data_IF_902060064557
#
_entry.id   IF_902060064557
#
_cell.length_a   1.000
_cell.length_b   1.000
_cell.length_c   1.000
_cell.angle_alpha   90.00
_cell.angle_beta   90.00
_cell.angle_gamma   90.00
#
_symmetry.space_group_name_H-M   'P 1'
#
loop_
_entity.id
_entity.type
_entity.pdbx_description
1 polymer ?
#
# COMPACT_ATOMS: atom_id res chain seq x y z
N UNK A 1 -66.56 -17.02 37.87
CA UNK A 1 -67.38 -17.30 36.68
C UNK A 1 -66.90 -16.47 35.58
N UNK A 2 -66.41 -17.20 34.47
CA UNK A 2 -65.86 -18.82 34.00
C UNK A 2 -66.38 -18.86 32.61
N UNK A 3 -65.85 -18.68 31.48
CA UNK A 3 -65.38 -19.17 30.00
C UNK A 3 -64.40 -19.05 29.69
N UNK A 4 -64.12 -19.76 29.46
CA UNK A 4 -63.27 -19.38 27.85
C UNK A 4 -63.64 -19.75 27.14
N UNK A 5 -63.10 -19.34 25.87
CA UNK A 5 -63.29 -19.79 24.39
C UNK A 5 -61.79 -19.93 23.27
N UNK A 6 -61.90 -21.40 23.31
CA UNK A 6 -60.73 -21.58 22.34
C UNK A 6 -62.00 -21.40 21.04
N UNK A 7 -61.23 -21.70 19.63
CA UNK A 7 -60.93 -22.54 18.83
C UNK A 7 -60.68 -22.03 17.14
N UNK A 8 -59.97 -22.49 16.67
CA UNK A 8 -59.35 -22.74 15.56
C UNK A 8 -59.12 -21.74 14.00
N UNK A 9 -58.22 -21.62 13.39
CA UNK A 9 -58.13 -21.44 11.95
C UNK A 9 -59.02 -22.35 11.45
N UNK A 10 -59.56 -21.86 10.14
CA UNK A 10 -59.57 -22.61 9.19
C UNK A 10 -59.09 -21.64 7.66
N UNK A 11 -58.35 -22.62 7.01
CA UNK A 11 -57.98 -22.23 5.84
C UNK A 11 -59.08 -22.59 4.83
N UNK A 12 -59.31 -21.43 3.79
CA UNK A 12 -60.40 -21.70 2.73
C UNK A 12 -59.68 -20.99 1.75
N UNK A 13 -59.76 -22.19 0.03
CA UNK A 13 -58.62 -21.77 -1.27
C UNK A 13 -59.76 -21.09 -1.89
N UNK A 14 -59.24 -20.08 -2.87
CA UNK A 14 -59.98 -20.06 -4.15
C UNK A 14 -60.81 -19.07 -3.92
N UNK A 15 -61.43 -18.26 -5.47
CA UNK A 15 -60.88 -18.83 -6.71
C UNK A 15 -60.16 -17.75 -7.43
N UNK A 16 -59.71 -18.31 -8.53
CA UNK A 16 -58.69 -17.35 -9.56
C UNK A 16 -60.47 -16.70 -10.82
N UNK A 17 -59.39 -15.48 -10.36
CA UNK A 17 -60.43 -14.79 -11.42
C UNK A 17 -59.30 -13.90 -12.49
N UNK A 18 -59.04 -14.76 -13.35
CA UNK A 18 -59.22 -14.51 -14.96
C UNK A 18 -59.44 -13.08 -15.18
N UNK A 19 -58.68 -12.20 -16.02
CA UNK A 19 -59.35 -10.81 -16.14
C UNK A 19 -58.72 -10.23 -17.57
N UNK A 20 -59.82 -10.80 -18.56
CA UNK A 20 -58.44 -10.34 -20.01
C UNK A 20 -58.00 -8.72 -19.82
N UNK A 21 -56.85 -7.99 -19.71
CA UNK A 21 -56.37 -6.76 -20.54
C UNK A 21 -56.29 -6.81 -21.87
N UNK A 22 -57.10 -5.51 -22.02
CA UNK A 22 -56.87 -5.75 -23.94
C UNK A 22 -55.40 -4.87 -24.04
N UNK A 23 -54.73 -5.20 -24.90
CA UNK A 23 -53.80 -5.02 -25.39
C UNK A 23 -54.20 -3.45 -26.31
N UNK A 24 -53.33 -2.49 -26.00
CA UNK A 24 -53.55 -1.47 -26.93
C UNK A 24 -52.21 -0.83 -27.33
N UNK A 25 -52.40 -0.66 -28.46
CA UNK A 25 -50.89 -0.67 -29.57
C UNK A 25 -50.03 -0.15 -29.28
N UNK A 26 -48.78 -0.14 -30.19
CA UNK A 26 -47.54 0.58 -29.90
C UNK A 26 -47.64 2.06 -30.50
N UNK A 27 -47.17 3.00 -29.48
CA UNK A 27 -46.66 4.01 -30.06
C UNK A 27 -45.39 4.35 -30.56
N UNK A 28 -45.28 5.06 -31.44
CA UNK A 28 -43.95 5.09 -31.93
C UNK A 28 -43.46 6.25 -31.18
N UNK A 29 -42.42 6.72 -30.50
CA UNK A 29 -41.37 7.57 -30.03
C UNK A 29 -40.26 7.70 -31.23
N UNK A 30 -40.30 8.47 -32.17
CA UNK A 30 -39.03 8.69 -32.48
C UNK A 30 -38.22 9.36 -31.79
N UNK A 31 -36.50 9.09 -31.39
CA UNK A 31 -35.57 9.08 -31.36
C UNK A 31 -35.03 10.36 -32.08
N UNK A 32 -34.84 11.32 -32.06
CA UNK A 32 -34.33 12.09 -33.07
C UNK A 32 -32.55 12.28 -32.30
N UNK A 33 -32.27 11.16 -34.36
CA UNK A 33 -30.79 11.95 -34.21
C UNK A 33 -29.93 13.01 -34.69
N UNK A 34 -29.34 13.41 -33.76
CA UNK A 34 -27.93 14.75 -34.48
C UNK A 34 -26.94 14.41 -33.10
N UNK A 35 -25.56 13.68 -33.36
CA UNK A 35 -24.50 14.89 -34.07
C UNK A 35 -24.36 15.40 -32.94
N UNK A 36 -23.32 15.75 -32.41
CA UNK A 36 -22.00 16.02 -32.91
C UNK A 36 -20.99 15.30 -32.17
N UNK A 37 -19.92 14.66 -31.87
CA UNK A 37 -18.45 14.54 -31.76
C UNK A 37 -17.53 15.73 -30.56
N UNK A 38 -17.22 14.83 -29.65
CA UNK A 38 -15.57 15.55 -29.50
C UNK A 38 -14.95 14.63 -28.18
N UNK A 39 -13.58 13.85 -28.44
CA UNK A 39 -12.70 13.63 -27.47
C UNK A 39 -12.78 12.25 -27.22
N UNK A 40 -11.83 11.19 -26.72
CA UNK A 40 -10.66 11.31 -27.11
C UNK A 40 -9.91 10.21 -26.73
N UNK A 41 -8.88 9.07 -27.21
CA UNK A 41 -8.28 8.17 -27.07
C UNK A 41 -7.54 8.42 -25.72
N UNK A 42 -7.59 7.65 -24.67
CA UNK A 42 -6.74 6.99 -24.16
C UNK A 42 -6.71 5.59 -23.57
N UNK A 43 -5.80 5.23 -24.35
CA UNK A 43 -5.56 3.42 -25.13
C UNK A 43 -5.04 2.32 -24.13
N UNK A 44 -5.07 1.23 -24.74
CA UNK A 44 -4.72 -0.16 -24.05
C UNK A 44 -3.03 -0.16 -23.86
N UNK A 45 -2.67 -0.68 -22.65
CA UNK A 45 -1.38 -1.15 -22.38
C UNK A 45 -1.18 -2.20 -22.29
N UNK A 46 0.02 -2.81 -23.51
CA UNK A 46 -0.15 -4.51 -23.67
C UNK A 46 0.97 -5.13 -22.81
N UNK A 47 0.97 -6.06 -22.88
CA UNK A 47 1.58 -7.58 -22.48
C UNK A 47 2.99 -7.42 -23.20
N UNK A 48 4.09 -8.70 -22.22
CA UNK A 48 5.04 -8.89 -22.48
C UNK A 48 6.37 -7.76 -22.70
N UNK A 49 7.81 -8.95 -22.54
CA UNK A 49 9.14 -8.14 -22.36
C UNK A 49 9.40 -8.04 -21.03
N UNK A 50 10.86 -7.68 -20.93
CA UNK A 50 11.87 -9.22 -20.93
C UNK A 50 12.54 -9.51 -20.22
N UNK A 51 13.31 -10.58 -19.92
CA UNK A 51 14.74 -10.95 -19.69
C UNK A 51 16.03 -10.05 -20.16
N UNK A 52 16.70 -10.47 -19.11
CA UNK A 52 18.19 -10.09 -19.12
C UNK A 52 18.56 -9.00 -18.44
N UNK A 53 19.20 -9.30 -16.73
CA UNK A 53 21.08 -9.04 -16.80
C UNK A 53 21.06 -9.56 -15.47
N UNK A 54 22.02 -10.71 -14.95
CA UNK A 54 23.44 -10.52 -14.51
C UNK A 54 23.96 -9.42 -13.62
N UNK A 55 24.52 -10.57 -12.30
CA UNK A 55 25.03 -11.26 -12.06
C UNK A 55 26.98 -10.46 -11.91
N UNK A 56 27.35 -9.95 -10.61
CA UNK A 56 28.37 -9.56 -9.91
C UNK A 56 27.71 -9.56 -8.51
N UNK A 57 28.57 -9.16 -8.05
CA UNK A 57 29.84 -10.01 -7.10
C UNK A 57 30.42 -10.55 -6.24
N UNK A 58 31.41 -11.30 -6.35
CA UNK A 58 32.02 -12.73 -5.26
C UNK A 58 33.51 -13.32 -6.29
N UNK A 59 34.57 -12.96 -5.68
CA UNK A 59 35.90 -13.47 -5.73
C UNK A 59 37.21 -12.64 -6.31
N UNK A 60 38.09 -12.60 -4.99
CA UNK A 60 39.41 -12.51 -5.31
C UNK A 60 40.25 -13.33 -3.98
N UNK A 61 40.96 -14.22 -3.97
CA UNK A 61 42.27 -14.98 -3.87
C UNK A 61 43.25 -15.40 -5.04
N UNK A 62 44.21 -14.89 -4.98
CA UNK A 62 45.78 -15.78 -5.07
C UNK A 62 45.56 -16.26 -6.10
N UNK A 63 47.32 -15.99 -6.95
CA UNK A 63 47.99 -16.86 -7.18
C UNK A 63 49.27 -15.54 -7.78
N UNK A 64 50.43 -16.34 -7.47
CA UNK A 64 51.73 -16.11 -7.70
C UNK A 64 52.93 -16.64 -7.14
N UNK A 65 53.63 -17.57 -7.46
CA UNK A 65 54.90 -18.17 -6.61
C UNK A 65 56.32 -18.26 -7.76
N UNK A 66 57.22 -17.76 -6.96
CA UNK A 66 58.61 -18.23 -7.41
C UNK A 66 59.72 -18.16 -6.40
N UNK A 67 60.52 -18.56 -6.34
CA UNK A 67 61.72 -19.75 -6.79
C UNK A 67 62.73 -19.84 -5.96
N UNK A 68 63.53 -20.63 -6.18
CA UNK A 68 65.06 -21.15 -5.50
C UNK A 68 65.66 -22.40 -6.48
N UNK A 69 66.68 -22.51 -6.37
CA UNK A 69 68.33 -23.20 -7.27
C UNK A 69 69.33 -22.18 -7.55
N UNK A 70 70.53 -22.77 -7.74
CA UNK A 70 71.41 -23.63 -6.62
C UNK A 70 73.05 -23.60 -7.07
N UNK A 71 73.85 -23.48 -6.15
CA UNK A 71 75.31 -23.86 -6.86
C UNK A 71 76.19 -24.76 -6.26
N UNK A 72 77.60 -25.50 -6.96
CA UNK A 72 78.00 -26.03 -6.20
C UNK A 72 79.83 -26.20 -7.21
N UNK A 73 80.91 -26.31 -6.82
CA UNK A 73 82.17 -26.56 -7.56
C UNK A 73 83.08 -28.01 -7.30
N UNK A 74 83.98 -28.20 -7.52
CA UNK A 74 84.85 -29.49 -7.69
C UNK A 74 86.44 -28.99 -7.40
N UNK A 75 87.37 -29.87 -7.20
CA UNK A 75 88.76 -29.64 -7.21
C UNK A 75 89.58 -31.16 -7.48
N UNK A 76 90.63 -30.59 -8.06
CA UNK A 76 91.26 -31.23 -8.85
C UNK A 76 92.58 -32.12 -8.45
N UNK A 77 92.95 -33.18 -8.79
CA UNK A 77 93.93 -33.79 -8.61
C UNK A 77 94.95 -34.49 -9.86
N UNK A 78 96.55 -33.80 -9.83
CA UNK A 78 97.55 -33.25 -10.77
C UNK A 78 98.50 -33.77 -10.09
N UNK A 79 98.85 -34.75 -9.41
CA UNK A 79 100.16 -35.53 -8.47
C UNK A 79 100.71 -36.61 -8.89
N UNK A 80 99.82 -37.55 -9.31
CA UNK A 80 100.16 -39.12 -9.30
C UNK A 80 101.26 -39.20 -10.81
N UNK A 81 100.55 -38.45 -12.08
CA UNK A 81 101.32 -38.88 -13.18
C UNK A 81 102.49 -38.80 -13.11
N UNK A 82 102.77 -37.41 -12.55
CA UNK A 82 104.37 -36.63 -12.54
C UNK A 82 105.52 -37.97 -12.00
N UNK A 83 104.89 -38.85 -11.31
CA UNK A 83 105.85 -40.19 -10.54
C UNK A 83 106.44 -41.23 -11.33
N UNK A 84 105.10 -42.16 -12.16
CA UNK A 84 105.07 -43.01 -13.18
C UNK A 84 106.40 -42.89 -14.44
N UNK A 85 106.27 -41.43 -14.97
CA UNK A 85 107.41 -41.01 -15.86
C UNK A 85 108.98 -40.98 -15.31
N UNK A 86 108.90 -41.02 -14.42
CA UNK A 86 110.72 -41.07 -13.90
C UNK A 86 111.00 -42.69 -13.17
N UNK A 87 110.05 -43.55 -13.16
CA UNK A 87 110.56 -44.92 -12.80
C UNK A 87 110.60 -45.64 -14.41
N UNK A 88 109.94 -44.88 -15.44
CA UNK A 88 110.18 -45.81 -16.96
C UNK A 88 111.45 -45.63 -17.15
N UNK A 89 112.16 -44.35 -16.79
CA UNK A 89 113.56 -43.81 -17.61
C UNK A 89 114.82 -44.62 -16.88
N UNK A 90 114.41 -44.84 -15.45
CA UNK A 90 115.47 -45.53 -14.68
C UNK A 90 115.60 -47.00 -15.62
N UNK A 91 114.50 -47.76 -15.66
CA UNK A 91 114.76 -48.75 -16.53
C UNK A 91 115.04 -49.26 -17.76
N UNK A 92 115.49 -47.71 -18.86
CA UNK A 92 115.78 -47.90 -20.02
C UNK A 92 117.57 -48.34 -19.87
N UNK A 93 118.35 -48.17 -18.94
CA UNK A 93 119.92 -47.70 -18.69
C UNK A 93 120.29 -49.21 -18.18
N UNK A 94 119.71 -50.27 -18.06
CA UNK A 94 119.93 -51.44 -17.67
C UNK A 94 120.07 -52.83 -18.39
N UNK A 95 120.00 -52.22 -19.64
CA UNK A 95 120.01 -53.23 -20.26
C UNK A 95 120.77 -53.02 -21.37
N UNK A 96 122.24 -53.19 -21.83
CA UNK A 96 123.52 -53.59 -22.72
C UNK A 96 124.54 -54.53 -22.09
N UNK A 97 124.32 -55.72 -22.83
CA UNK A 97 124.78 -56.67 -23.15
C UNK A 97 125.75 -57.46 -22.41
N UNK A 98 125.52 -58.86 -21.58
CA UNK A 98 126.51 -59.85 -21.89
C UNK A 98 127.10 -59.79 -23.25
N UNK A 99 128.31 -59.97 -23.36
CA UNK A 99 129.20 -60.53 -24.58
C UNK A 99 130.75 -61.15 -24.12
N UNK A 100 130.83 -62.65 -23.90
CA UNK A 100 131.88 -63.09 -24.32
C UNK A 100 132.92 -62.91 -25.43
N UNK A 101 134.13 -62.87 -25.27
CA UNK A 101 135.37 -63.24 -25.98
C UNK A 101 135.95 -62.05 -25.95
N UNK A 102 137.61 -62.39 -25.73
CA UNK A 102 138.49 -61.57 -25.43
C UNK A 102 138.62 -61.20 -24.43
N UNK A 103 139.52 -61.25 -23.41
CA UNK A 103 141.28 -61.17 -23.47
C UNK A 103 141.95 -62.38 -23.16
N UNK A 104 142.64 -63.41 -23.57
CA UNK A 104 143.83 -64.37 -23.19
C UNK A 104 144.88 -62.54 -23.51
N UNK A 105 146.14 -62.89 -22.33
CA UNK A 105 146.98 -61.85 -22.45
C UNK A 105 146.85 -60.64 -21.44
N UNK A 106 146.66 -61.12 -20.24
CA UNK A 106 146.88 -59.84 -19.22
C UNK A 106 148.07 -60.09 -18.36
N UNK A 107 149.05 -59.50 -17.79
CA UNK A 107 150.18 -59.80 -17.13
C UNK A 107 149.90 -59.37 -15.60
N UNK A 108 150.65 -60.43 -14.32
CA UNK A 108 150.07 -60.90 -13.31
C UNK A 108 149.82 -59.00 -12.38
N UNK A 109 150.92 -58.43 -13.25
CA UNK A 109 150.75 -56.99 -11.98
C UNK A 109 149.97 -55.87 -11.82
N UNK A 110 148.79 -56.14 -12.88
CA UNK A 110 147.51 -55.51 -13.24
C UNK A 110 146.87 -56.05 -12.16
N UNK A 111 146.70 -57.20 -11.88
CA UNK A 111 145.89 -57.78 -11.07
C UNK A 111 145.51 -57.65 -9.10
N UNK A 112 146.89 -57.38 -9.34
CA UNK A 112 147.24 -56.90 -7.55
C UNK A 112 146.36 -54.84 -7.04
N UNK A 113 146.62 -54.54 -7.95
CA UNK A 113 146.09 -53.28 -7.96
C UNK A 113 144.40 -52.75 -7.78
N UNK A 114 143.91 -53.97 -8.95
CA UNK A 114 142.49 -54.10 -8.41
C UNK A 114 141.89 -54.43 -6.80
N UNK A 115 142.73 -56.00 -6.53
CA UNK A 115 142.61 -55.87 -5.05
C UNK A 115 142.61 -54.97 -4.26
N UNK A 116 143.17 -54.21 -4.50
CA UNK A 116 143.66 -53.12 -3.30
C UNK A 116 142.00 -52.14 -3.23
N UNK A 117 141.88 -52.19 -4.73
CA UNK A 117 140.93 -51.00 -4.82
C UNK A 117 139.41 -51.71 -3.75
N UNK A 118 139.31 -53.16 -3.69
CA UNK A 118 138.15 -54.11 -2.92
C UNK A 118 137.79 -53.83 -1.56
N UNK A 119 138.96 -53.49 -0.88
CA UNK A 119 139.38 -53.40 0.63
C UNK A 119 138.65 -52.16 0.66
N UNK A 120 138.46 -50.67 0.69
CA UNK A 120 138.03 -49.56 0.63
C UNK A 120 136.65 -49.46 0.44
N UNK A 121 135.87 -50.62 -0.85
CA UNK A 121 135.02 -50.86 -1.31
C UNK A 121 134.08 -51.47 -0.15
N UNK A 122 134.57 -52.24 0.78
CA UNK A 122 134.16 -53.00 1.76
C UNK A 122 133.71 -51.75 3.00
N UNK A 123 134.86 -50.76 3.69
CA UNK A 123 134.23 -49.96 4.53
C UNK A 123 133.41 -48.74 3.88
N UNK A 124 133.13 -48.81 2.70
CA UNK A 124 132.15 -47.32 2.33
C UNK A 124 130.66 -48.49 2.14
N UNK A 125 130.51 -49.89 2.22
CA UNK A 125 129.34 -50.89 2.46
C UNK A 125 129.02 -50.37 3.85
N UNK A 126 129.70 -50.83 4.58
CA UNK A 126 129.61 -50.79 5.84
C UNK A 126 129.11 -49.48 6.49
N UNK A 127 129.43 -48.38 5.97
CA UNK A 127 128.62 -47.35 6.50
C UNK A 127 127.47 -46.81 5.68
N UNK A 128 127.16 -47.12 4.35
CA UNK A 128 125.88 -47.59 3.55
C UNK A 128 124.39 -48.10 4.64
N UNK A 129 125.69 -49.31 5.29
CA UNK A 129 124.58 -50.25 5.58
C UNK A 129 123.89 -49.54 7.38
N UNK A 130 124.45 -48.87 7.70
CA UNK A 130 124.27 -47.90 9.22
C UNK A 130 123.48 -46.85 9.06
N UNK A 131 123.89 -46.35 7.97
CA UNK A 131 123.04 -45.13 7.54
C UNK A 131 121.17 -45.31 7.12
N UNK A 132 121.30 -46.62 6.74
CA UNK A 132 119.80 -47.42 6.31
C UNK A 132 119.26 -47.72 7.04
N UNK A 133 119.80 -48.08 8.49
CA UNK A 133 119.19 -48.27 10.04
C UNK A 133 118.62 -47.28 10.26
N UNK A 134 119.45 -46.22 10.47
CA UNK A 134 118.29 -44.89 10.99
C UNK A 134 117.58 -44.34 9.87
N UNK A 135 117.47 -44.10 8.90
CA UNK A 135 116.15 -43.70 7.95
C UNK A 135 115.21 -44.54 8.59
N UNK A 136 114.86 -45.80 8.45
CA UNK A 136 114.21 -47.06 8.35
C UNK A 136 113.41 -46.69 9.99
N UNK A 137 114.09 -45.96 11.14
CA UNK A 137 113.55 -45.91 12.92
C UNK A 137 112.91 -44.43 12.39
N UNK A 138 112.89 -43.02 11.92
CA UNK A 138 112.39 -42.07 11.65
C UNK A 138 111.46 -42.08 10.94
N UNK A 139 111.23 -42.91 9.91
CA UNK A 139 109.60 -43.71 8.90
C UNK A 139 108.83 -43.98 9.73
N UNK A 140 108.98 -44.35 11.15
CA UNK A 140 107.78 -45.37 11.65
C UNK A 140 107.24 -44.21 12.77
N UNK A 141 108.46 -43.55 13.11
CA UNK A 141 107.82 -42.29 14.36
C UNK A 141 106.98 -41.46 13.50
N UNK A 142 107.17 -40.98 12.47
CA UNK A 142 106.18 -39.80 11.06
C UNK A 142 105.12 -40.80 11.30
N UNK A 143 104.91 -42.11 10.66
CA UNK A 143 104.00 -42.93 10.80
C UNK A 143 102.79 -42.59 11.89
N UNK A 144 103.74 -42.84 12.70
CA UNK A 144 102.33 -42.86 13.75
C UNK A 144 101.67 -41.67 14.82
N UNK A 145 102.68 -40.55 14.30
CA UNK A 145 102.28 -39.03 14.71
C UNK A 145 101.25 -38.68 13.25
N UNK A 146 100.99 -39.19 12.42
CA UNK A 146 100.08 -38.86 11.51
C UNK A 146 98.94 -39.75 11.57
N UNK A 147 98.81 -40.72 12.19
CA UNK A 147 97.80 -41.72 12.26
C UNK A 147 97.01 -40.88 13.71
N UNK A 148 97.28 -40.61 14.73
CA UNK A 148 96.99 -40.00 15.89
C UNK A 148 95.86 -38.55 15.62
N UNK A 149 96.77 -37.76 14.62
CA UNK A 149 95.63 -36.39 14.02
C UNK A 149 94.95 -36.49 13.45
N UNK A 150 95.02 -37.77 12.78
CA UNK A 150 93.39 -37.87 12.13
C UNK A 150 92.00 -38.71 12.84
N UNK A 151 92.16 -39.68 13.55
CA UNK A 151 91.79 -40.16 14.83
C UNK A 151 91.17 -39.00 15.47
N UNK A 152 91.46 -37.63 15.93
CA UNK A 152 91.58 -36.13 16.74
C UNK A 152 90.39 -36.26 15.84
N UNK A 153 90.82 -35.85 14.43
CA UNK A 153 89.67 -34.75 13.62
C UNK A 153 88.33 -35.24 13.58
N UNK A 154 88.28 -36.77 13.09
CA UNK A 154 87.05 -37.73 13.23
C UNK A 154 86.00 -37.75 14.51
N UNK A 155 86.77 -37.69 15.53
CA UNK A 155 86.39 -37.64 16.72
C UNK A 155 85.35 -36.43 16.73
N UNK A 156 86.06 -35.22 16.89
CA UNK A 156 85.94 -34.19 16.93
C UNK A 156 84.42 -33.38 15.61
N UNK A 157 84.54 -34.06 14.40
CA UNK A 157 83.39 -33.67 13.60
C UNK A 157 82.07 -34.61 13.65
N UNK A 158 82.12 -35.40 14.21
CA UNK A 158 80.96 -36.55 14.98
C UNK A 158 79.98 -35.45 15.94
N UNK A 159 81.09 -34.77 16.91
CA UNK A 159 80.17 -34.25 18.18
C UNK A 159 79.53 -32.82 17.76
N UNK A 160 79.80 -32.39 16.40
CA UNK A 160 79.40 -31.31 15.78
C UNK A 160 77.78 -31.55 15.18
N UNK A 161 78.21 -32.82 14.08
CA UNK A 161 77.05 -33.22 13.72
C UNK A 161 75.58 -33.66 14.47
N UNK A 162 76.17 -34.01 15.68
CA UNK A 162 74.76 -34.56 17.01
C UNK A 162 74.21 -33.50 17.47
N UNK A 163 75.53 -31.74 17.62
CA UNK A 163 74.50 -30.74 18.35
C UNK A 163 74.05 -30.41 17.14
N UNK A 164 74.28 -29.71 15.99
CA UNK A 164 73.82 -29.44 14.86
C UNK A 164 72.12 -30.07 14.73
N UNK A 165 72.20 -31.40 14.56
CA UNK A 165 71.05 -32.54 14.50
C UNK A 165 70.00 -32.20 15.84
N UNK A 166 70.06 -31.83 17.20
CA UNK A 166 69.58 -32.23 17.84
C UNK A 166 68.86 -29.91 18.15
N UNK A 167 69.28 -28.93 17.15
CA UNK A 167 69.54 -27.99 17.06
C UNK A 167 68.56 -27.87 15.93
N UNK A 168 68.23 -28.52 15.06
CA UNK A 168 67.46 -28.79 13.86
C UNK A 168 66.16 -29.36 14.67
N UNK A 169 66.08 -30.65 15.65
CA UNK A 169 65.08 -31.12 16.08
C UNK A 169 64.39 -30.12 17.16
N UNK A 170 65.09 -29.28 17.85
CA UNK A 170 64.48 -28.18 18.38
C UNK A 170 63.33 -26.91 17.73
N UNK A 171 64.40 -26.43 16.69
CA UNK A 171 64.05 -25.54 15.88
C UNK A 171 62.68 -26.30 15.30
N UNK A 172 62.66 -27.59 14.62
CA UNK A 172 61.53 -27.79 13.83
C UNK A 172 60.09 -28.64 15.28
N UNK A 173 60.41 -28.80 16.47
CA UNK A 173 59.96 -28.72 17.43
C UNK A 173 58.60 -27.70 17.96
N UNK A 174 59.55 -26.46 17.77
CA UNK A 174 59.09 -25.12 18.52
C UNK A 174 58.15 -24.26 16.69
N UNK A 175 58.24 -25.08 15.85
CA UNK A 175 57.74 -24.17 14.68
C UNK A 175 56.33 -25.34 14.53
N UNK A 176 56.58 -26.76 14.88
CA UNK A 176 55.04 -27.97 14.86
C UNK A 176 54.42 -26.92 16.20
N UNK A 177 54.77 -27.02 17.01
CA UNK A 177 54.35 -26.26 18.42
C UNK A 177 53.22 -24.83 18.07
N UNK A 178 54.24 -23.68 17.22
CA UNK A 178 53.90 -22.84 16.67
C UNK A 178 52.60 -23.17 16.00
N UNK A 179 52.50 -23.93 14.72
CA UNK A 179 51.89 -24.07 13.72
C UNK A 179 50.44 -25.09 14.47
N UNK A 180 50.72 -25.73 15.61
CA UNK A 180 49.23 -26.39 16.27
C UNK A 180 49.04 -24.99 17.03
N UNK A 181 49.37 -24.80 17.72
CA UNK A 181 48.69 -23.13 17.93
C UNK A 181 48.23 -22.47 17.28
N UNK A 182 48.36 -22.02 15.78
CA UNK A 182 47.87 -21.28 14.61
C UNK A 182 46.72 -22.04 14.34
N UNK A 183 46.68 -23.10 14.03
CA UNK A 183 45.62 -24.10 13.30
C UNK A 183 44.48 -24.26 15.01
N UNK A 184 44.56 -24.46 16.32
CA UNK A 184 43.85 -24.16 17.11
C UNK A 184 43.09 -22.51 16.75
N UNK A 185 43.93 -21.89 16.95
CA UNK A 185 43.22 -20.35 16.65
C UNK A 185 42.31 -20.12 15.73
N UNK A 186 42.79 -20.10 14.46
CA UNK A 186 42.26 -20.13 13.44
C UNK A 186 40.70 -21.25 13.31
N UNK A 187 41.04 -22.08 13.89
CA UNK A 187 39.90 -22.85 14.38
C UNK A 187 38.89 -22.41 15.14
N UNK A 188 39.35 -21.64 16.38
CA UNK A 188 38.39 -20.98 16.78
C UNK A 188 37.65 -19.71 16.51
N UNK A 189 38.46 -19.44 15.53
CA UNK A 189 38.25 -17.77 14.53
C UNK A 189 37.07 -19.00 13.50
N UNK A 190 37.58 -19.70 13.21
CA UNK A 190 35.91 -20.10 12.03
C UNK A 190 34.56 -20.35 13.04
N UNK A 191 35.42 -20.98 13.94
CA UNK A 191 33.60 -21.29 15.21
C UNK A 191 32.83 -20.28 15.54
N UNK A 192 33.61 -18.88 15.58
CA UNK A 192 33.26 -17.68 16.00
C UNK A 192 32.38 -17.01 14.72
N UNK A 193 32.95 -17.29 13.71
CA UNK A 193 32.50 -16.45 11.86
C UNK A 193 31.17 -17.44 11.99
N UNK A 194 31.26 -18.84 12.11
CA UNK A 194 29.67 -19.82 11.93
C UNK A 194 28.87 -19.18 12.75
N UNK A 195 29.47 -19.06 13.78
CA UNK A 195 28.29 -18.30 15.54
C UNK A 195 27.44 -17.19 15.06
N UNK A 196 28.65 -16.05 14.92
CA UNK A 196 28.03 -14.77 14.54
C UNK A 196 26.86 -14.97 12.76
N UNK A 197 27.50 -15.59 12.16
CA UNK A 197 26.73 -16.10 10.52
C UNK A 197 25.14 -16.87 10.77
N UNK A 198 25.27 -17.53 12.20
CA UNK A 198 24.24 -17.83 12.66
C UNK A 198 23.23 -16.97 13.48
N UNK A 199 24.27 -16.29 14.21
CA UNK A 199 23.10 -15.08 14.92
C UNK A 199 22.33 -13.91 13.85
N UNK A 200 23.63 -13.48 13.10
CA UNK A 200 23.31 -13.04 11.99
C UNK A 200 21.54 -13.33 11.11
N UNK A 201 21.78 -14.75 10.55
CA UNK A 201 20.63 -14.97 9.82
C UNK A 201 19.30 -15.39 10.77
N UNK A 202 19.59 -15.49 12.24
CA UNK A 202 17.94 -15.95 13.03
C UNK A 202 17.58 -14.17 13.37
N UNK A 203 18.62 -12.83 13.57
CA UNK A 203 17.94 -11.93 13.75
C UNK A 203 17.28 -11.23 12.08
N UNK A 204 18.11 -11.57 11.00
CA UNK A 204 17.37 -11.64 9.44
C UNK A 204 16.32 -12.24 9.71
N UNK A 205 15.95 -13.33 10.15
CA UNK A 205 14.60 -14.52 10.14
C UNK A 205 13.49 -13.70 10.88
N UNK A 206 13.63 -12.77 12.35
CA UNK A 206 13.32 -12.48 13.23
C UNK A 206 12.29 -10.95 12.51
N UNK A 207 13.43 -9.97 11.70
CA UNK A 207 13.04 -9.11 11.06
C UNK A 207 11.94 -9.26 10.17
N UNK A 208 12.51 -10.48 9.37
CA UNK A 208 11.26 -10.35 8.25
C UNK A 208 9.72 -11.00 8.49
N UNK A 209 9.51 -11.79 9.77
CA UNK A 209 8.68 -11.92 10.76
C UNK A 209 8.35 -11.14 11.14
N UNK A 210 8.47 -9.59 11.65
CA UNK A 210 7.70 -9.12 12.43
C UNK A 210 7.42 -8.01 11.07
N UNK A 211 8.11 -7.65 10.23
CA UNK A 211 7.60 -7.27 8.79
C UNK A 211 5.95 -7.57 8.46
N UNK A 212 6.38 -8.85 8.40
CA UNK A 212 5.17 -9.37 7.69
C UNK A 212 3.99 -9.48 8.67
N UNK A 213 4.15 -9.56 10.12
CA UNK A 213 3.13 -9.17 10.79
C UNK A 213 2.82 -7.52 11.05
N UNK A 214 3.71 -6.46 11.10
CA UNK A 214 3.20 -5.47 10.14
C UNK A 214 2.45 -5.19 9.43
N UNK A 215 2.60 -5.87 8.50
CA UNK A 215 1.64 -5.71 6.92
C UNK A 215 0.32 -6.12 7.29
N UNK A 216 0.46 -7.28 7.98
CA UNK A 216 -1.09 -8.42 8.12
C UNK A 216 -1.94 -7.44 9.12
N UNK A 217 -1.51 -6.92 10.29
CA UNK A 217 -2.19 -5.65 11.24
C UNK A 217 -2.44 -4.76 10.35
N UNK A 218 -1.81 -3.95 9.55
CA UNK A 218 -2.20 -2.82 8.80
C UNK A 218 -3.21 -2.87 8.02
N UNK A 219 -3.37 -4.81 7.26
CA UNK A 219 -4.19 -4.91 6.20
C UNK A 219 -5.53 -5.33 7.40
N UNK A 220 -5.68 -5.47 8.33
CA UNK A 220 -7.00 -5.73 9.01
C UNK A 220 -7.61 -4.56 9.72
N UNK A 221 -6.63 -3.61 9.91
CA UNK A 221 -6.82 -2.43 10.63
C UNK A 221 -7.22 -1.79 9.23
N UNK A 222 -6.96 -1.26 7.82
CA UNK A 222 -7.53 -0.90 6.76
C UNK A 222 -8.90 -1.91 6.55
N UNK A 223 -9.32 -3.29 6.56
CA UNK A 223 -10.32 -3.92 6.62
C UNK A 223 -11.80 -3.80 7.54
N UNK A 224 -11.12 -3.15 8.90
CA UNK A 224 -11.77 -2.47 9.68
C UNK A 224 -12.30 -1.25 9.21
N UNK A 225 -11.43 -0.26 8.80
CA UNK A 225 -12.16 1.11 8.61
C UNK A 225 -12.91 0.68 7.53
N UNK A 226 -12.58 0.61 6.46
CA UNK A 226 -13.65 -0.01 5.29
C UNK A 226 -14.80 -0.52 5.57
N UNK A 227 -15.08 -1.57 6.19
CA UNK A 227 -16.45 -2.25 7.26
C UNK A 227 -16.94 -1.16 7.59
N UNK A 228 -16.70 -0.37 8.34
CA UNK A 228 -17.06 0.46 9.33
C UNK A 228 -17.47 2.36 8.19
N UNK A 229 -16.69 2.37 7.35
CA UNK A 229 -17.35 3.06 6.18
C UNK A 229 -18.38 2.64 5.69
N UNK A 230 -18.45 0.97 5.20
CA UNK A 230 -19.91 0.80 4.55
C UNK A 230 -20.95 0.90 5.24
N UNK A 231 -21.06 0.29 6.58
CA UNK A 231 -21.60 0.31 7.77
C UNK A 231 -22.21 2.05 7.80
N UNK A 232 -21.67 2.77 8.15
CA UNK A 232 -22.04 4.75 7.98
C UNK A 232 -22.83 4.38 7.08
N UNK A 233 -22.35 3.99 5.49
CA UNK A 233 -22.75 4.15 3.97
C UNK A 233 -24.14 4.02 4.47
N UNK A 234 -24.71 2.66 4.67
CA UNK A 234 -25.97 1.55 4.58
C UNK A 234 -27.01 2.00 6.02
N UNK A 235 -26.02 2.64 6.68
CA UNK A 235 -27.17 3.34 7.78
C UNK A 235 -27.66 4.81 7.44
N UNK A 236 -26.86 5.52 6.41
CA UNK A 236 -27.38 6.42 6.49
C UNK A 236 -28.74 6.57 4.66
N UNK A 237 -28.26 5.56 4.59
CA UNK A 237 -29.30 4.94 3.12
C UNK A 237 -30.61 4.82 3.77
N UNK A 238 -30.56 3.52 5.23
CA UNK A 238 -31.26 3.37 5.95
C UNK A 238 -32.68 4.83 6.04
N UNK A 239 -31.69 5.67 6.83
CA UNK A 239 -32.01 6.91 7.77
C UNK A 239 -33.04 7.61 6.08
N UNK A 240 -32.27 7.94 5.27
CA UNK A 240 -32.81 8.59 4.09
C UNK A 240 -33.87 7.48 3.60
N UNK A 241 -34.17 6.29 3.91
CA UNK A 241 -35.36 5.87 3.07
C UNK A 241 -36.27 6.22 3.99
N UNK A 242 -36.00 5.48 5.45
CA UNK A 242 -37.08 5.98 6.51
C UNK A 242 -38.05 7.17 6.62
N UNK A 243 -36.73 8.65 6.55
CA UNK A 243 -37.54 9.57 6.19
C UNK A 243 -38.64 9.84 5.09
N UNK A 244 -38.11 9.20 3.81
CA UNK A 244 -38.55 9.44 2.50
C UNK A 244 -40.28 8.39 2.38
N UNK A 245 -40.10 7.57 3.31
CA UNK A 245 -41.26 6.56 3.74
C UNK A 245 -42.54 7.57 4.15
N UNK A 246 -41.66 8.39 5.22
CA UNK A 246 -42.52 8.59 6.42
C UNK A 246 -42.94 9.75 5.64
N UNK A 247 -42.63 11.32 4.67
CA UNK A 247 -43.13 11.91 3.75
C UNK A 247 -44.23 11.55 3.08
N UNK A 248 -43.87 10.22 2.26
CA UNK A 248 -44.84 9.51 1.76
C UNK A 248 -46.44 9.21 2.17
N UNK A 249 -45.87 8.76 3.84
CA UNK A 249 -47.01 8.43 4.41
C UNK A 249 -48.16 9.65 4.52
N UNK A 250 -47.40 10.60 5.05
CA UNK A 250 -48.18 12.36 4.95
C UNK A 250 -49.07 12.36 3.99
N UNK A 251 -48.00 12.54 3.16
CA UNK A 251 -48.47 13.00 1.30
C UNK A 251 -49.78 11.98 0.63
N UNK A 252 -49.73 10.99 1.35
CA UNK A 252 -51.48 9.89 0.68
C UNK A 252 -51.96 9.90 1.81
N UNK A 253 -51.79 10.85 3.41
CA UNK A 253 -52.63 10.66 4.23
C UNK A 253 -53.51 11.36 4.08
N UNK A 254 -55.49 10.74 4.35
CA UNK A 254 -56.43 11.50 4.29
C UNK A 254 -56.46 13.13 5.40
N UNK A 255 -55.55 13.30 6.33
CA UNK A 255 -55.88 14.21 7.66
C UNK A 255 -55.35 15.15 6.63
N UNK A 256 -55.06 16.43 7.11
CA UNK A 256 -54.47 17.53 6.57
C UNK A 256 -53.15 17.44 7.44
N UNK A 257 -52.24 17.98 6.99
CA UNK A 257 -51.06 18.37 7.82
C UNK A 257 -51.00 19.61 8.90
N UNK A 258 -51.80 20.70 8.12
CA UNK A 258 -51.99 21.98 8.41
C UNK A 258 -53.21 22.67 8.43
N UNK A 259 -53.98 23.00 9.36
CA UNK A 259 -55.47 24.06 9.31
C UNK A 259 -55.33 25.32 9.32
N UNK A 260 -55.25 26.06 8.53
CA UNK A 260 -54.82 27.70 8.58
C UNK A 260 -56.28 28.11 9.51
N UNK A 261 -56.29 29.13 9.54
CA UNK A 261 -57.54 29.90 10.45
C UNK A 261 -58.26 30.59 8.80
N UNK A 262 -59.35 30.32 9.34
CA UNK A 262 -60.60 30.69 8.60
C UNK A 262 -60.66 32.64 7.85
N UNK A 263 -59.96 32.67 6.97
CA UNK A 263 -60.45 34.05 6.32
C UNK A 263 -62.26 34.72 5.86
N UNK A 264 -62.72 33.36 6.06
CA UNK A 264 -64.43 33.72 5.91
C UNK A 264 -64.86 34.85 7.03
N UNK A 265 -65.31 35.87 5.95
CA UNK A 265 -66.60 36.73 7.27
C UNK A 265 -67.17 36.37 7.86
N UNK A 266 -68.02 36.11 9.16
CA UNK A 266 -68.95 35.48 9.55
C UNK A 266 -70.21 36.79 9.10
N UNK A 267 -71.63 36.19 9.43
CA UNK A 267 -72.49 37.02 9.73
C UNK A 267 -73.09 37.22 11.00
N UNK A 268 -73.84 38.59 10.94
CA UNK A 268 -74.49 38.68 12.56
C UNK A 268 -75.21 37.95 12.89
N UNK A 269 -75.75 36.80 12.20
CA UNK A 269 -76.77 35.66 12.35
C UNK A 269 -76.14 34.66 13.07
N UNK A 270 -74.84 34.58 12.35
CA UNK A 270 -73.63 33.09 12.59
C UNK A 270 -73.36 33.93 14.16
N UNK A 271 -73.04 34.94 14.22
CA UNK A 271 -72.67 35.25 16.06
C UNK A 271 -73.73 35.10 16.80
N UNK A 272 -74.83 36.04 16.47
CA UNK A 272 -76.19 35.19 17.52
C UNK A 272 -76.09 33.72 17.22
N UNK A 273 -76.32 33.04 16.69
CA UNK A 273 -76.86 31.42 16.65
C UNK A 273 -75.47 30.80 17.28
N UNK A 274 -74.60 31.44 17.57
CA UNK A 274 -73.12 30.97 18.60
C UNK A 274 -73.41 31.26 19.54
N UNK A 275 -73.76 32.58 20.09
CA UNK A 275 -74.29 33.11 21.64
C UNK A 275 -75.76 32.52 21.84
N UNK A 276 -76.77 32.28 21.02
CA UNK A 276 -77.92 31.91 21.45
C UNK A 276 -77.75 29.79 22.12
N UNK A 277 -76.94 29.43 20.67
CA UNK A 277 -76.33 27.91 21.51
C UNK A 277 -75.61 27.88 22.26
N UNK A 278 -74.82 28.60 23.07
CA UNK A 278 -74.34 28.46 24.71
C UNK A 278 -75.85 28.88 25.26
N UNK A 279 -76.32 29.62 25.21
CA UNK A 279 -77.68 30.17 26.33
C UNK A 279 -78.60 29.13 26.42
N UNK A 280 -78.49 27.97 25.51
CA UNK A 280 -79.91 27.17 25.20
C UNK A 280 -79.26 25.99 26.00
N UNK A 281 -77.72 25.73 26.09
CA UNK A 281 -76.91 24.48 26.86
C UNK A 281 -76.82 25.10 28.27
N UNK A 282 -76.54 26.42 28.56
CA UNK A 282 -77.10 26.35 30.51
C UNK A 282 -78.33 26.42 31.03
N UNK A 283 -79.00 26.74 30.09
CA UNK A 283 -80.65 26.37 30.19
C UNK A 283 -80.88 24.27 30.00
N UNK A 284 -80.33 23.73 29.92
CA UNK A 284 -80.45 22.61 30.31
C UNK A 284 -81.47 22.00 29.45
N UNK A 285 -81.32 22.62 27.95
CA UNK A 285 -82.09 22.23 26.87
C UNK A 285 -81.44 20.76 25.99
N UNK A 286 -80.72 19.65 26.54
CA UNK A 286 -80.24 18.76 26.05
C UNK A 286 -80.87 18.40 24.69
N UNK A 287 -82.03 17.66 25.12
CA UNK A 287 -82.85 17.58 23.97
C UNK A 287 -82.93 18.16 22.32
N UNK A 288 -82.54 19.35 22.63
CA UNK A 288 -82.82 20.40 21.14
C UNK A 288 -81.31 19.93 20.06
N UNK A 289 -81.54 19.17 19.24
CA UNK A 289 -81.15 18.83 17.77
C UNK A 289 -80.27 20.53 17.46
N UNK A 290 -78.98 19.85 16.92
CA UNK A 290 -78.01 21.19 16.63
C UNK A 290 -78.88 21.61 15.59
N UNK A 291 -79.50 21.26 15.09
CA UNK A 291 -80.90 21.67 13.85
C UNK A 291 -81.58 22.53 14.05
N UNK A 292 -82.39 22.16 15.42
CA UNK A 292 -83.34 23.34 16.23
C UNK A 292 -82.77 24.24 16.84
N UNK A 293 -81.44 24.20 16.88
CA UNK A 293 -80.77 25.49 17.99
C UNK A 293 -80.95 26.49 16.40
N UNK A 294 -80.53 25.91 15.43
CA UNK A 294 -80.66 27.03 14.28
C UNK A 294 -81.63 27.16 13.70
N UNK A 295 -82.92 26.40 13.95
CA UNK A 295 -84.17 26.82 13.53
C UNK A 295 -85.04 27.64 14.43
N UNK A 296 -84.58 27.74 15.89
CA UNK A 296 -85.04 28.71 17.19
C UNK A 296 -84.16 29.64 16.98
N UNK A 297 -82.89 29.95 16.70
CA UNK A 297 -82.20 31.14 16.56
C UNK A 297 -82.55 32.04 15.31
N UNK A 298 -83.14 31.09 14.62
CA UNK A 298 -84.01 31.84 13.17
C UNK A 298 -84.99 32.87 13.30
N UNK A 299 -86.00 32.26 14.41
CA UNK A 299 -87.32 32.77 14.64
C UNK A 299 -87.05 33.52 15.78
N UNK A 300 -86.05 33.46 16.53
CA UNK A 300 -85.81 34.30 17.87
C UNK A 300 -85.08 35.79 16.80
N UNK A 301 -84.39 35.47 16.30
CA UNK A 301 -83.42 36.43 15.36
C UNK A 301 -84.82 37.39 14.60
N UNK A 302 -85.74 36.29 13.56
CA UNK A 302 -86.35 37.35 13.46
C UNK A 302 -87.37 38.66 14.01
N UNK A 303 -87.36 38.04 15.04
CA UNK A 303 -88.12 38.75 16.30
C UNK A 303 -87.24 40.29 17.06
N UNK A 304 -86.17 40.06 17.49
CA UNK A 304 -84.82 41.23 17.48
C UNK A 304 -85.30 42.43 16.68
N UNK A 305 -85.21 43.69 17.91
CA UNK A 305 -85.35 44.51 17.08
C UNK A 305 -84.18 45.29 16.16
N UNK A 306 -84.17 45.99 15.59
CA UNK A 306 -83.23 47.18 14.88
C UNK A 306 -81.77 46.93 15.32
N UNK A 307 -82.14 47.67 16.57
CA UNK A 307 -80.84 47.98 17.86
C UNK A 307 -80.06 47.03 18.01
N UNK A 308 -80.76 45.87 18.72
CA UNK A 308 -80.24 44.43 19.36
C UNK A 308 -79.43 44.08 17.56
N UNK A 309 -80.05 44.00 16.69
CA UNK A 309 -79.34 44.05 15.34
C UNK A 309 -77.73 44.51 15.35
N UNK A 310 -78.22 45.77 15.58
CA UNK A 310 -76.75 46.17 14.99
C UNK A 310 -76.07 46.35 16.34
N UNK A 311 -76.09 45.86 17.47
CA UNK A 311 -75.08 45.59 18.19
C UNK A 311 -74.30 44.29 17.80
N UNK A 312 -74.89 43.09 17.37
CA UNK A 312 -74.78 41.92 16.55
C UNK A 312 -73.78 42.20 15.47
N UNK A 313 -73.83 43.52 14.76
CA UNK A 313 -73.20 43.76 13.51
C UNK A 313 -71.94 44.24 13.98
N UNK A 314 -71.87 45.16 15.13
CA UNK A 314 -70.13 45.54 16.16
C UNK A 314 -69.62 44.52 16.29
N UNK A 315 -70.25 43.75 17.36
CA UNK A 315 -69.28 42.20 17.57
C UNK A 315 -69.06 41.05 16.17
N UNK A 316 -69.67 41.42 15.20
CA UNK A 316 -69.35 40.89 13.83
C UNK A 316 -68.09 41.26 13.81
N UNK A 317 -68.14 42.72 13.08
CA UNK A 317 -66.91 43.48 12.64
C UNK A 317 -65.39 43.26 13.48
N UNK A 318 -65.99 43.35 15.10
CA UNK A 318 -64.66 43.10 15.92
C UNK A 318 -64.17 41.32 15.73
N UNK A 319 -64.96 40.69 15.55
CA UNK A 319 -64.90 39.27 15.51
C UNK A 319 -63.70 38.94 14.26
N UNK A 320 -64.55 39.36 13.18
CA UNK A 320 -63.95 39.33 11.91
C UNK A 320 -62.54 40.36 11.83
N UNK A 321 -62.69 41.34 12.03
CA UNK A 321 -60.97 41.69 12.18
C UNK A 321 -59.73 40.68 13.02
N UNK A 322 -60.01 40.84 14.03
CA UNK A 322 -59.34 39.82 14.88
C UNK A 322 -59.03 38.36 14.35
N UNK A 323 -60.08 37.59 13.42
CA UNK A 323 -59.84 36.82 12.61
C UNK A 323 -58.83 36.98 11.19
N UNK A 324 -59.04 38.20 11.03
CA UNK A 324 -58.14 38.60 10.06
C UNK A 324 -57.20 39.15 10.29
N UNK A 325 -56.56 39.48 11.38
CA UNK A 325 -54.99 39.46 12.41
C UNK A 325 -54.93 38.17 12.67
N UNK A 326 -55.60 37.04 13.17
CA UNK A 326 -54.77 35.50 13.29
C UNK A 326 -54.64 35.31 12.04
N UNK A 327 -55.39 35.38 10.61
CA UNK A 327 -54.43 34.94 9.72
C UNK A 327 -53.49 35.69 8.71
N UNK A 328 -53.49 36.96 8.50
CA UNK A 328 -52.12 37.54 8.61
C UNK A 328 -51.03 36.84 9.55
N UNK A 329 -50.77 37.07 10.47
CA UNK A 329 -50.16 36.37 11.76
C UNK A 329 -49.64 34.92 11.24
N UNK A 330 -50.42 33.90 11.16
CA UNK A 330 -50.26 32.67 10.99
C UNK A 330 -49.80 32.74 9.31
N UNK A 331 -49.86 33.71 8.62
CA UNK A 331 -49.28 33.16 6.57
C UNK A 331 -48.23 34.05 7.03
N UNK A 332 -47.65 34.79 7.84
CA UNK A 332 -46.23 35.15 8.13
C UNK A 332 -45.54 34.25 8.62
N UNK A 333 -46.34 33.75 9.71
CA UNK A 333 -45.33 32.66 10.48
C UNK A 333 -45.43 31.33 9.90
N UNK A 334 -46.18 30.86 9.17
CA UNK A 334 -46.09 29.85 8.42
C UNK A 334 -44.98 29.03 7.77
N UNK A 335 -44.36 28.14 8.01
CA UNK A 335 -43.39 26.82 7.42
C UNK A 335 -43.76 26.78 5.82
N UNK A 336 -43.49 27.45 5.44
CA UNK A 336 -43.57 27.30 3.68
C UNK A 336 -43.54 25.98 3.21
N UNK A 337 -42.67 25.26 3.87
CA UNK A 337 -42.62 23.56 3.45
C UNK A 337 -43.76 22.78 3.34
N UNK A 338 -44.13 23.07 5.21
CA UNK A 338 -45.42 22.58 5.71
C UNK A 338 -46.21 22.59 4.53
N UNK A 339 -46.80 24.25 4.13
CA UNK A 339 -47.90 24.52 3.01
C UNK A 339 -47.16 23.59 1.79
N UNK A 340 -45.99 23.54 1.31
CA UNK A 340 -45.92 22.67 0.16
C UNK A 340 -46.21 21.17 0.15
N UNK A 341 -46.38 21.01 1.29
CA UNK A 341 -46.30 19.68 1.61
C UNK A 341 -48.06 19.10 1.61
N UNK A 342 -48.37 19.83 2.28
CA UNK A 342 -49.76 19.85 2.47
C UNK A 342 -50.64 20.24 1.14
N UNK A 343 -50.48 21.25 0.00
CA UNK A 343 -50.10 21.67 -1.38
C UNK A 343 -50.17 20.25 -2.15
N UNK A 344 -49.04 19.41 -1.93
CA UNK A 344 -48.71 18.19 -2.75
C UNK A 344 -49.63 17.06 -2.06
N UNK A 345 -49.76 17.03 -0.87
CA UNK A 345 -51.35 16.16 -0.38
C UNK A 345 -52.67 16.42 -1.38
N UNK A 346 -52.57 17.63 -1.03
CA UNK A 346 -53.89 18.59 -1.94
C UNK A 346 -54.00 17.99 -3.47
N UNK A 347 -53.09 17.73 -4.05
CA UNK A 347 -52.83 17.48 -5.48
C UNK A 347 -53.58 15.70 -5.42
N UNK A 348 -52.68 15.21 -4.65
CA UNK A 348 -53.17 13.77 -4.85
C UNK A 348 -54.50 13.48 -4.09
N UNK A 349 -55.08 13.85 -3.61
CA UNK A 349 -56.68 13.73 -3.32
C UNK A 349 -57.50 14.53 -4.20
N UNK A 350 -57.19 15.66 -4.95
CA UNK A 350 -57.89 16.03 -5.99
C UNK A 350 -57.80 15.13 -7.67
N UNK A 351 -56.52 14.31 -7.30
CA UNK A 351 -56.78 13.16 -8.68
C UNK A 351 -57.77 11.89 -7.91
N UNK A 352 -57.66 12.11 -6.56
CA UNK A 352 -58.61 10.54 -6.13
C UNK A 352 -60.27 11.16 -6.64
N UNK A 353 -60.24 12.22 -6.20
CA UNK A 353 -61.97 13.05 -5.99
C UNK A 353 -61.88 12.80 -7.99
N UNK A 354 -60.86 13.42 -8.70
CA UNK A 354 -61.98 13.70 -9.93
C UNK A 354 -62.10 12.21 -10.74
N UNK A 355 -61.22 11.06 -9.94
CA UNK A 355 -61.37 9.54 -10.41
C UNK A 355 -62.93 9.05 -9.65
N UNK A 356 -63.78 10.20 -8.80
CA UNK A 356 -64.78 9.70 -8.34
C UNK A 356 -65.95 10.54 -8.03
N UNK A 357 -65.76 11.15 -9.10
CA UNK A 357 -66.29 12.50 -9.34
C UNK A 357 -66.85 13.29 -8.23
N UNK A 358 -66.31 13.73 -7.22
CA UNK A 358 -66.31 14.25 -6.08
C UNK A 358 -65.51 15.93 -6.36
N UNK A 359 -66.01 16.73 -5.78
CA UNK A 359 -65.31 18.21 -5.63
C UNK A 359 -63.44 18.21 -5.20
N UNK A 360 -63.06 19.08 -5.99
CA UNK A 360 -61.93 19.30 -5.41
C UNK A 360 -61.67 20.41 -4.16
N UNK A 361 -60.18 19.86 -3.83
CA UNK A 361 -60.29 20.55 -2.29
C UNK A 361 -59.27 21.59 -3.26
N UNK A 362 -59.63 23.07 -2.57
CA UNK A 362 -58.97 24.09 -2.89
C UNK A 362 -57.30 24.45 -2.48
N UNK A 363 -56.71 24.87 -3.36
CA UNK A 363 -55.49 24.54 -2.46
C UNK A 363 -54.90 25.89 -1.70
N UNK A 364 -53.70 25.61 -0.89
CA UNK A 364 -53.62 26.87 -0.23
C UNK A 364 -52.67 27.67 -0.66
N UNK A 365 -52.99 28.93 -0.93
CA UNK A 365 -52.39 30.23 -1.42
C UNK A 365 -52.70 31.37 0.00
N UNK A 366 -51.48 32.07 0.06
CA UNK A 366 -51.71 33.02 1.01
C UNK A 366 -52.86 33.95 0.21
N UNK A 367 -53.90 34.92 0.91
CA UNK A 367 -54.88 35.78 0.78
C UNK A 367 -54.34 37.22 0.99
N UNK A 368 -53.54 37.38 1.17
CA UNK A 368 -53.08 38.55 1.62
C UNK A 368 -52.18 39.13 0.33
N UNK A 369 -51.20 37.82 -0.14
CA UNK A 369 -50.25 38.32 -1.41
C UNK A 369 -51.39 39.00 -2.78
N UNK A 370 -51.42 40.43 -3.11
CA UNK A 370 -51.67 40.66 -3.86
C UNK A 370 -51.07 39.76 -5.52
N UNK A 371 -52.28 39.54 -5.99
CA UNK A 371 -52.03 38.69 -7.37
C UNK A 371 -51.63 39.93 -8.40
N UNK A 372 -50.68 39.48 -8.93
CA UNK A 372 -50.25 41.11 -10.08
C UNK A 372 -51.04 40.93 -11.45
N UNK A 373 -51.84 41.39 -11.26
CA UNK A 373 -52.24 41.19 -12.43
C UNK A 373 -52.35 40.58 -13.75
N UNK A 374 -52.55 40.17 -14.70
CA UNK A 374 -52.46 39.99 -16.27
C UNK A 374 -52.45 41.97 -16.68
N UNK A 375 -51.69 42.08 -17.29
CA UNK A 375 -51.15 43.71 -17.80
C UNK A 375 -52.65 43.95 -18.67
N UNK A 376 -53.06 42.75 -19.88
CA UNK A 376 -54.42 42.60 -20.20
C UNK A 376 -55.43 43.08 -19.05
N UNK A 377 -55.54 42.29 -18.10
CA UNK A 377 -56.52 42.55 -17.19
C UNK A 377 -56.81 44.39 -15.83
N UNK A 378 -55.38 44.57 -16.14
CA UNK A 378 -54.79 46.20 -15.88
C UNK A 378 -55.91 47.05 -16.10
N UNK A 379 -55.41 46.83 -17.87
CA UNK A 379 -56.05 47.46 -18.90
C UNK A 379 -57.46 47.70 -18.98
N UNK A 380 -57.97 46.29 -18.96
CA UNK A 380 -59.32 46.05 -19.08
C UNK A 380 -60.09 46.62 -17.97
N UNK A 381 -59.61 46.64 -16.58
CA UNK A 381 -60.03 47.08 -14.91
C UNK A 381 -59.89 49.16 -15.39
N UNK A 382 -59.01 49.43 -16.09
CA UNK A 382 -58.78 50.73 -16.13
C UNK A 382 -59.80 51.55 -16.95
N UNK A 383 -60.35 50.71 -18.31
CA UNK A 383 -61.42 50.68 -19.58
C UNK A 383 -62.46 50.89 -18.50
N UNK A 384 -63.03 49.78 -17.71
CA UNK A 384 -64.28 49.99 -16.76
C UNK A 384 -64.31 50.99 -16.07
N UNK A 385 -63.11 51.29 -15.04
CA UNK A 385 -62.95 52.69 -13.92
C UNK A 385 -63.53 53.64 -15.19
N UNK A 386 -63.04 54.06 -15.92
CA UNK A 386 -62.96 55.08 -17.22
C UNK A 386 -64.34 55.27 -17.72
N UNK A 387 -65.39 54.06 -17.50
CA UNK A 387 -66.62 53.99 -18.24
C UNK A 387 -66.73 54.28 -19.47
N UNK A 388 -65.55 53.93 -19.97
CA UNK A 388 -65.58 53.55 -21.68
C UNK A 388 -66.30 52.98 -22.32
N UNK A 389 -66.53 51.51 -21.47
CA UNK A 389 -67.27 50.38 -21.79
C UNK A 389 -68.54 50.48 -21.40
N UNK A 390 -69.89 50.27 -21.68
CA UNK A 390 -71.10 49.98 -21.79
C UNK A 390 -71.79 48.39 -22.57
N UNK A 391 -72.89 48.13 -22.20
CA UNK A 391 -73.79 47.23 -22.27
C UNK A 391 -73.33 45.76 -22.56
N UNK A 392 -73.24 45.08 -23.46
CA UNK A 392 -73.37 43.56 -23.57
C UNK A 392 -71.55 43.39 -23.13
N UNK A 393 -71.09 42.36 -21.59
CA UNK A 393 -70.06 41.57 -21.24
C UNK A 393 -69.44 41.15 -22.67
N UNK A 394 -70.36 40.50 -23.82
CA UNK A 394 -69.08 39.59 -24.69
C UNK A 394 -69.12 40.31 -25.86
N UNK A 395 -69.56 41.60 -26.26
CA UNK A 395 -68.87 42.88 -27.34
C UNK A 395 -68.00 43.43 -26.44
N UNK A 396 -67.96 43.41 -24.67
CA UNK A 396 -67.36 44.49 -24.07
C UNK A 396 -65.53 43.73 -24.66
N UNK A 397 -65.92 42.59 -24.19
CA UNK A 397 -64.86 41.77 -24.44
C UNK A 397 -64.13 41.70 -25.77
N UNK A 398 -64.65 41.94 -26.77
CA UNK A 398 -64.18 41.86 -28.03
C UNK A 398 -63.85 43.15 -28.21
N UNK A 399 -64.16 44.16 -27.69
CA UNK A 399 -63.76 45.69 -27.97
C UNK A 399 -62.24 45.85 -27.27
N UNK A 400 -62.04 45.23 -25.79
CA UNK A 400 -61.00 45.54 -25.34
C UNK A 400 -60.05 45.12 -26.06
N UNK A 401 -60.42 43.16 -26.26
CA UNK A 401 -59.29 42.43 -27.27
C UNK A 401 -58.70 43.59 -28.09
N UNK A 402 -59.65 44.25 -29.22
CA UNK A 402 -59.06 44.75 -30.44
C UNK A 402 -58.07 46.08 -30.11
N UNK A 403 -58.48 47.25 -29.03
CA UNK A 403 -58.07 48.28 -28.36
C UNK A 403 -56.60 47.85 -27.65
N UNK A 404 -56.48 46.42 -26.83
CA UNK A 404 -55.32 45.82 -25.68
C UNK A 404 -54.72 45.26 -27.46
N UNK A 405 -54.37 44.81 -28.68
CA UNK A 405 -53.81 44.91 -29.65
C UNK A 405 -53.47 46.01 -30.52
N UNK A 406 -54.46 47.14 -30.36
CA UNK A 406 -54.16 47.94 -31.35
C UNK A 406 -53.20 49.20 -30.45
N UNK A 407 -52.74 48.76 -28.96
CA UNK A 407 -51.67 49.44 -28.11
C UNK A 407 -50.28 48.94 -28.63
N UNK A 408 -49.39 50.26 -28.52
CA UNK A 408 -48.08 49.60 -28.81
C UNK A 408 -47.82 49.41 -27.98
N UNK A 409 -46.30 48.50 -28.29
CA UNK A 409 -45.35 47.49 -27.00
C UNK A 409 -45.29 48.83 -25.62
N UNK A 410 -44.85 49.86 -26.13
CA UNK A 410 -44.48 51.16 -25.62
C UNK A 410 -46.13 51.46 -24.25
N UNK A 411 -46.97 51.33 -24.54
CA UNK A 411 -48.19 51.42 -24.11
C UNK A 411 -48.55 50.52 -23.16
N UNK A 412 -48.18 48.81 -23.68
CA UNK A 412 -48.34 48.04 -22.60
C UNK A 412 -47.74 47.68 -22.05
N UNK A 413 -46.46 47.82 -21.62
CA UNK A 413 -45.39 48.30 -20.93
C UNK A 413 -45.93 49.14 -19.64
N UNK A 414 -46.41 50.30 -19.99
CA UNK A 414 -47.46 50.75 -18.19
C UNK A 414 -48.41 49.43 -17.82
N UNK A 415 -48.50 48.31 -18.60
CA UNK A 415 -49.56 47.33 -17.99
C UNK A 415 -48.85 46.28 -17.16
N UNK A 416 -47.37 46.17 -17.67
CA UNK A 416 -46.73 45.21 -17.04
C UNK A 416 -45.86 45.46 -15.85
N UNK A 417 -46.31 46.70 -15.59
CA UNK A 417 -45.55 47.09 -14.04
C UNK A 417 -46.35 47.03 -12.45
N UNK A 418 -48.07 46.95 -13.66
CA UNK A 418 -49.04 47.26 -12.80
C UNK A 418 -49.46 45.98 -11.54
#
# INVERSE_FOLDING_TARGET
MGRLFLYLNTRCCGPIFSSKLPFKSLGHTRISSKKISHLGLWGCRFFQSSSYLAISSLEKLSLSQQGIKSEKKTFDGNLVDNLQNIIENCKKVLVYKHRKSLFSKVEPDHFQAILANFADLKKLELKFRNLKRKETSLKKDIAIKKEAQVRLKKKLSLKKKVQDKKQIEKTRLKKAKLRLKAMKENKKNKEKIIEAKKKSLILEKMKKKRQKEKLVQKEKEFLLETKNLITKRVLAKEKAIKEKLAVQKIIYSRKPVIKPPSIRKRSPFMIFVKEFALESKEKNQDSISSSGVVVHASEKWKSLTADEKALYQIKTEEYNAQQLEIAKTWWETADMNLVKLENRRRRNVNARNRALDKNRVSMLRNPFVKKKLNPYIAFAKELYEKKVLSGNLDNNAKTISKMWNDLSEAQKEKYRSA
#
